data_IF_353484637476
#
_entry.id   IF_353484637476
#
_cell.length_a   1.000
_cell.length_b   1.000
_cell.length_c   1.000
_cell.angle_alpha   90.00
_cell.angle_beta   90.00
_cell.angle_gamma   90.00
#
_symmetry.space_group_name_H-M   'P 1'
#
loop_
_entity.id
_entity.type
_entity.pdbx_description
1 polymer ?
#
# COMPACT_ATOMS: atom_id res chain seq x y z
N UNK A 1 13.95 33.30 7.61
CA UNK A 1 13.51 32.58 6.75
C UNK A 1 12.82 34.34 5.65
N UNK A 2 13.82 34.62 5.36
CA UNK A 2 13.10 35.97 4.30
C UNK A 2 11.99 35.84 4.18
N UNK A 3 10.91 36.96 4.51
CA UNK A 3 9.70 37.39 3.83
C UNK A 3 9.04 37.03 5.71
N UNK A 4 9.74 36.47 6.88
CA UNK A 4 8.75 35.75 7.62
C UNK A 4 9.51 36.60 9.42
N UNK A 5 10.23 37.78 9.26
CA UNK A 5 10.92 38.22 10.19
C UNK A 5 10.10 38.96 11.10
N UNK A 6 8.89 39.50 11.02
CA UNK A 6 7.85 39.90 11.25
C UNK A 6 6.52 38.52 12.11
N UNK A 7 6.98 37.20 11.93
CA UNK A 7 5.92 36.48 11.84
C UNK A 7 5.86 35.33 13.73
N UNK A 8 4.66 35.45 13.96
CA UNK A 8 4.80 34.82 15.24
C UNK A 8 4.05 33.45 14.58
N UNK A 9 3.62 32.73 15.61
CA UNK A 9 2.98 31.06 15.80
C UNK A 9 1.57 31.59 16.61
N UNK A 10 0.52 31.90 15.90
CA UNK A 10 -0.90 31.84 16.37
C UNK A 10 -1.37 31.10 17.09
N UNK A 11 -1.33 29.37 16.37
CA UNK A 11 -2.27 28.79 16.27
C UNK A 11 -1.45 27.17 16.58
N UNK A 12 -1.19 26.49 17.68
CA UNK A 12 -0.30 25.45 17.78
C UNK A 12 -1.85 24.19 18.06
N UNK A 13 -1.49 23.02 16.83
CA UNK A 13 -2.31 22.06 17.42
C UNK A 13 -2.73 21.17 18.95
N UNK A 14 -3.76 21.08 19.70
CA UNK A 14 -3.63 20.42 20.62
C UNK A 14 -2.99 19.15 20.59
N UNK A 15 -2.48 18.40 19.70
CA UNK A 15 -2.14 16.92 19.65
C UNK A 15 -1.19 17.04 18.07
N UNK A 16 -0.22 16.04 19.01
CA UNK A 16 0.85 15.80 17.11
C UNK A 16 -0.13 14.87 15.92
N UNK A 17 0.37 15.59 14.91
CA UNK A 17 -0.13 14.89 13.81
C UNK A 17 1.21 13.79 13.16
N UNK A 18 0.85 12.30 13.30
CA UNK A 18 2.02 11.52 12.65
C UNK A 18 1.83 11.20 11.92
N UNK A 19 2.58 11.26 10.45
CA UNK A 19 2.49 10.80 9.67
C UNK A 19 2.90 9.33 8.99
N UNK A 20 3.43 8.76 10.55
CA UNK A 20 4.33 7.11 10.71
C UNK A 20 3.12 6.69 11.85
N UNK A 21 3.28 5.41 11.70
CA UNK A 21 2.67 4.29 13.23
C UNK A 21 3.02 3.20 13.31
N UNK A 22 1.70 2.40 14.02
CA UNK A 22 2.30 1.22 13.93
C UNK A 22 1.36 0.72 12.76
N UNK A 23 2.07 -0.47 11.92
CA UNK A 23 1.76 -1.54 11.10
C UNK A 23 2.00 -2.89 11.52
N UNK A 24 1.26 -3.30 10.63
CA UNK A 24 1.32 -4.77 10.57
C UNK A 24 2.81 -5.47 9.99
N UNK A 25 2.91 -6.44 10.62
CA UNK A 25 3.66 -7.79 9.50
C UNK A 25 2.84 -8.45 8.85
N UNK A 26 3.00 -8.28 7.81
CA UNK A 26 2.45 -9.41 6.80
C UNK A 26 3.13 -10.32 6.47
N UNK A 27 2.00 -11.20 5.82
CA UNK A 27 3.21 -12.53 4.66
C UNK A 27 4.22 -11.55 3.76
N UNK A 28 4.44 -10.39 3.37
CA UNK A 28 5.45 -10.05 2.62
C UNK A 28 5.44 -8.29 3.31
N UNK A 29 6.89 -7.74 3.52
CA UNK A 29 6.80 -6.79 3.96
C UNK A 29 7.59 -5.80 3.08
N UNK A 30 6.85 -4.80 2.27
CA UNK A 30 7.66 -4.19 1.57
C UNK A 30 8.60 -3.07 1.94
N UNK A 31 9.77 -3.25 1.29
CA UNK A 31 11.41 -2.69 1.47
C UNK A 31 11.70 -2.05 0.29
N UNK A 32 12.70 -1.02 0.89
CA UNK A 32 13.69 -0.23 0.30
C UNK A 32 14.23 -1.08 -1.75
N UNK A 33 14.12 -2.74 -1.71
CA UNK A 33 14.89 -3.15 -2.73
C UNK A 33 13.92 -3.17 -3.52
N UNK A 34 12.13 -3.38 -3.12
CA UNK A 34 11.17 -3.29 -3.99
C UNK A 34 11.29 -2.01 -4.58
N UNK A 35 11.32 -0.86 -3.98
CA UNK A 35 11.60 0.23 -4.73
C UNK A 35 12.48 0.66 -5.74
N UNK A 36 13.74 -0.10 -5.70
CA UNK A 36 14.92 -0.66 -6.56
C UNK A 36 14.53 -1.20 -7.80
N UNK A 37 13.35 -2.21 -7.86
CA UNK A 37 13.22 -3.27 -8.80
C UNK A 37 12.08 -2.55 -9.67
N UNK A 38 11.99 -3.76 -10.57
CA UNK A 38 10.52 -3.81 -11.49
C UNK A 38 10.49 -4.92 -11.54
N UNK A 39 10.11 -5.40 -10.29
CA UNK A 39 9.35 -6.65 -9.72
C UNK A 39 7.60 -6.69 -10.09
N UNK A 40 6.73 -7.35 -10.58
CA UNK A 40 5.81 -7.76 -10.85
C UNK A 40 5.28 -8.74 -9.89
N UNK A 41 4.57 -8.76 -8.71
CA UNK A 41 4.28 -9.84 -7.92
C UNK A 41 3.10 -10.13 -8.48
N UNK A 42 2.94 -11.90 -8.34
CA UNK A 42 1.72 -12.69 -9.10
C UNK A 42 0.73 -12.23 -8.21
N UNK A 43 0.50 -11.36 -6.94
CA UNK A 43 -0.65 -10.82 -6.17
C UNK A 43 -0.25 -9.21 -6.26
N UNK A 44 -0.07 -8.62 -7.33
CA UNK A 44 0.18 -7.46 -7.43
C UNK A 44 -1.57 -6.58 -7.65
N UNK A 45 -2.02 -5.78 -6.47
CA UNK A 45 -3.24 -5.14 -6.45
C UNK A 45 -3.29 -4.08 -7.24
N UNK A 46 -1.91 -3.22 -6.76
CA UNK A 46 -1.88 -1.76 -6.95
C UNK A 46 -0.76 -1.16 -7.84
N UNK A 47 -0.71 -0.38 -8.40
CA UNK A 47 0.27 -0.17 -9.59
C UNK A 47 0.74 1.71 -8.74
N UNK A 48 1.74 2.19 -8.12
CA UNK A 48 2.15 3.62 -8.69
C UNK A 48 2.96 3.70 -8.98
N UNK A 49 3.27 5.90 -9.32
CA UNK A 49 4.52 6.01 -9.42
C UNK A 49 5.43 5.81 -8.11
N UNK A 50 6.76 5.50 -8.75
CA UNK A 50 7.95 5.57 -7.48
C UNK A 50 7.70 6.89 -7.50
N UNK A 51 7.74 7.76 -6.45
CA UNK A 51 7.91 8.95 -6.17
C UNK A 51 9.19 9.31 -5.32
N UNK A 52 9.89 8.25 -4.96
CA UNK A 52 11.34 7.78 -4.18
C UNK A 52 12.45 9.24 -4.93
N UNK A 53 13.24 9.17 -4.45
CA UNK A 53 14.59 9.80 -4.72
C UNK A 53 14.64 9.90 -6.68
N UNK A 54 15.15 10.84 -6.93
CA UNK A 54 15.07 11.54 -8.59
C UNK A 54 15.63 10.35 -9.39
N UNK A 55 16.76 9.54 -8.91
CA UNK A 55 17.39 8.54 -9.28
C UNK A 55 16.83 7.54 -9.55
N UNK A 56 16.46 6.90 -8.54
CA UNK A 56 15.52 5.86 -8.03
C UNK A 56 14.56 5.67 -9.47
N UNK A 57 13.91 6.57 -9.07
CA UNK A 57 12.73 6.73 -9.61
C UNK A 57 12.61 7.26 -11.35
N UNK A 58 13.57 7.46 -11.84
CA UNK A 58 14.06 7.42 -13.15
C UNK A 58 14.74 6.24 -13.94
N UNK A 59 14.69 5.11 -13.17
CA UNK A 59 15.40 3.96 -13.26
C UNK A 59 13.79 2.86 -13.33
N UNK A 60 13.46 3.18 -12.19
CA UNK A 60 12.34 2.38 -11.73
C UNK A 60 11.32 3.61 -11.61
N UNK A 61 10.92 3.34 -12.45
CA UNK A 61 9.32 4.63 -12.43
C UNK A 61 7.90 4.39 -11.55
N UNK A 62 8.28 2.79 -11.88
CA UNK A 62 6.39 2.07 -10.78
C UNK A 62 6.85 1.49 -9.98
N UNK A 63 5.96 0.86 -9.24
CA UNK A 63 5.94 0.10 -8.08
C UNK A 63 4.48 -0.48 -7.58
N UNK A 64 4.87 -1.96 -8.06
CA UNK A 64 4.09 -2.91 -7.46
C UNK A 64 3.69 -3.10 -6.29
N UNK A 65 2.48 -3.00 -5.57
CA UNK A 65 2.31 -3.66 -3.99
C UNK A 65 1.24 -4.78 -4.26
N UNK A 66 1.81 -5.52 -3.25
CA UNK A 66 1.24 -7.15 -3.61
C UNK A 66 0.54 -6.98 -2.52
N UNK A 67 -0.55 -8.23 -2.41
CA UNK A 67 -1.99 -8.22 -1.85
C UNK A 67 -1.18 -8.93 -0.39
N UNK A 68 -0.06 -9.81 -0.40
CA UNK A 68 0.56 -10.17 1.21
C UNK A 68 0.90 -9.51 1.70
N UNK A 69 1.14 -7.97 1.26
CA UNK A 69 1.03 -7.05 2.39
C UNK A 69 0.17 -6.21 2.91
N UNK A 70 -1.23 -6.81 2.66
CA UNK A 70 -2.33 -6.31 3.55
C UNK A 70 -2.80 -7.99 4.17
N UNK A 71 -2.24 -8.57 4.19
CA UNK A 71 -2.61 -9.92 5.22
C UNK A 71 -1.83 -9.65 6.43
N UNK A 72 -2.13 -9.48 7.40
CA UNK A 72 -1.45 -10.12 8.78
C UNK A 72 -0.66 -11.09 9.13
N UNK A 73 0.48 -11.79 9.17
CA UNK A 73 1.28 -13.14 9.53
C UNK A 73 0.70 -14.00 10.56
N UNK A 74 0.56 -13.49 11.69
CA UNK A 74 -0.31 -13.77 12.46
C UNK A 74 -1.80 -13.97 13.24
N UNK A 75 -2.66 -13.18 12.21
CA UNK A 75 -3.87 -12.93 12.96
C UNK A 75 -4.53 -13.25 11.41
N UNK A 76 -5.33 -14.50 11.45
CA UNK A 76 -6.80 -14.76 10.46
C UNK A 76 -7.88 -13.90 10.84
N UNK A 77 -8.30 -14.00 9.51
CA UNK A 77 -9.72 -13.40 8.99
C UNK A 77 -9.31 -11.63 9.03
N UNK A 78 -8.42 -11.52 8.86
CA UNK A 78 -8.24 -9.96 8.62
C UNK A 78 -7.42 -9.02 7.88
N UNK A 79 -7.56 -8.34 7.56
CA UNK A 79 -6.88 -7.39 6.32
C UNK A 79 -6.72 -5.80 6.58
N UNK A 80 -5.50 -5.60 6.60
CA UNK A 80 -5.28 -4.02 6.71
C UNK A 80 -5.20 -3.24 5.52
N UNK A 81 -6.16 -2.47 5.54
CA UNK A 81 -6.71 -1.41 3.83
C UNK A 81 -6.13 0.07 4.17
N UNK A 82 -4.88 0.28 4.58
CA UNK A 82 -4.70 1.98 5.09
C UNK A 82 -3.20 1.93 4.82
N UNK A 83 -2.52 3.31 5.41
CA UNK A 83 -1.67 2.99 6.07
C UNK A 83 -0.50 2.36 6.61
N UNK A 84 -1.50 1.57 7.06
CA UNK A 84 -0.51 0.43 8.76
C UNK A 84 -0.52 -0.86 7.86
N UNK A 85 -0.29 -0.58 6.51
CA UNK A 85 -0.29 -2.08 5.89
C UNK A 85 1.04 -2.53 5.68
N UNK A 86 1.70 -3.55 5.48
CA UNK A 86 3.34 -4.32 6.02
C UNK A 86 4.17 -3.61 5.03
N UNK A 87 4.91 -2.18 5.49
CA UNK A 87 6.14 -1.29 4.88
C UNK A 87 6.95 -1.84 6.07
N UNK A 88 8.42 -1.63 5.19
CA UNK A 88 9.59 -0.84 6.29
C UNK A 88 9.63 0.65 6.57
N UNK A 89 10.04 0.78 7.34
CA UNK A 89 9.98 2.47 8.32
C UNK A 89 10.60 3.17 7.28
N UNK A 90 11.23 3.01 6.51
CA UNK A 90 12.29 4.09 5.78
C UNK A 90 11.46 4.03 4.30
N UNK A 91 10.34 3.59 4.00
CA UNK A 91 9.47 4.04 2.84
C UNK A 91 8.05 4.03 3.05
N UNK A 92 7.47 3.77 4.02
CA UNK A 92 6.37 3.66 4.53
C UNK A 92 5.42 5.41 4.29
N UNK A 93 6.51 6.44 4.35
CA UNK A 93 5.82 8.02 4.09
C UNK A 93 5.36 7.79 2.42
N UNK A 94 5.95 7.04 1.79
CA UNK A 94 5.83 7.11 0.10
C UNK A 94 4.16 6.44 0.23
N UNK A 95 4.21 6.12 1.03
CA UNK A 95 2.48 5.07 0.55
C UNK A 95 1.50 5.08 2.02
N UNK A 96 1.54 6.13 2.77
CA UNK A 96 0.21 6.61 3.45
C UNK A 96 -0.64 7.87 2.95
N UNK A 97 -0.81 8.24 1.60
CA UNK A 97 -1.27 9.03 1.06
C UNK A 97 -2.73 8.53 0.25
N UNK A 98 -3.54 9.20 0.39
CA UNK A 98 -5.31 9.15 0.04
C UNK A 98 -5.13 7.92 -1.25
N UNK A 99 -4.77 8.79 -1.66
CA UNK A 99 -4.52 7.31 -3.50
C UNK A 99 -4.46 6.06 -3.25
N UNK A 100 -3.39 6.16 -2.65
CA UNK A 100 -2.70 4.41 -2.43
C UNK A 100 -3.49 3.49 -1.35
N UNK A 101 -4.20 4.71 -0.14
CA UNK A 101 -4.80 3.85 0.64
C UNK A 101 -6.65 3.75 0.41
N UNK A 102 -7.23 4.43 -0.94
CA UNK A 102 -7.99 3.64 -1.27
C UNK A 102 -7.92 2.95 -2.46
N UNK A 103 -6.70 2.38 -3.13
CA UNK A 103 -6.21 1.19 -4.00
C UNK A 103 -6.75 0.22 -3.03
N UNK A 104 -5.89 0.21 -1.81
CA UNK A 104 -6.23 -0.89 -0.68
C UNK A 104 -7.06 -1.27 -0.48
N UNK A 105 -8.40 -0.29 0.01
CA UNK A 105 -9.37 -0.38 0.42
C UNK A 105 -10.48 -1.13 -0.71
N UNK A 106 -9.67 -0.44 -1.46
CA UNK A 106 -10.88 -1.37 -3.14
C UNK A 106 -10.33 -3.07 -3.07
N UNK A 107 -8.91 -3.21 -2.79
CA UNK A 107 -8.47 -4.78 -2.94
C UNK A 107 -8.91 -5.27 -1.82
N UNK A 108 -8.46 -4.91 -0.79
CA UNK A 108 -9.17 -5.21 0.42
C UNK A 108 -10.57 -5.92 0.88
N UNK A 109 -11.20 -5.02 0.19
CA UNK A 109 -12.87 -5.16 0.23
C UNK A 109 -13.61 -6.51 -0.75
N UNK A 110 -12.83 -6.19 -2.13
CA UNK A 110 -13.12 -7.00 -3.11
C UNK A 110 -12.57 -8.82 -2.64
N UNK A 111 -11.45 -8.61 -2.16
CA UNK A 111 -10.47 -10.09 -1.17
C UNK A 111 -11.56 -10.01 0.04
N UNK A 112 -12.13 -9.49 0.46
CA UNK A 112 -13.09 -9.97 1.82
C UNK A 112 -14.17 -10.87 1.23
N UNK A 113 -15.09 -9.71 0.26
CA UNK A 113 -15.92 -10.11 -0.07
C UNK A 113 -16.01 -11.75 -0.63
N UNK A 114 -14.86 -12.05 -1.80
CA UNK A 114 -14.61 -13.26 -2.22
C UNK A 114 -14.74 -13.94 -1.32
N UNK A 115 -13.60 -14.22 0.01
CA UNK A 115 -13.39 -14.77 1.04
C UNK A 115 -14.83 -14.96 2.01
N UNK A 116 -15.48 -14.23 2.03
CA UNK A 116 -16.90 -14.47 2.62
C UNK A 116 -17.45 -15.31 1.69
N UNK A 117 -17.91 -15.29 0.73
CA UNK A 117 -18.86 -15.64 0.06
C UNK A 117 -18.01 -17.32 -0.72
N UNK A 118 -16.89 -17.66 -0.65
CA UNK A 118 -16.32 -18.77 -0.78
C UNK A 118 -16.10 -19.84 1.03
N UNK A 119 -16.32 -18.88 1.80
CA UNK A 119 -16.23 -19.39 3.49
C UNK A 119 -14.58 -19.84 3.87
N UNK A 120 -13.71 -19.00 2.80
CA UNK A 120 -12.49 -19.29 3.52
C UNK A 120 -11.59 -17.92 3.97
N UNK A 121 -10.78 -18.35 4.58
CA UNK A 121 -9.38 -17.27 5.27
C UNK A 121 -9.01 -16.57 3.88
N UNK A 122 -9.25 -14.80 4.39
CA UNK A 122 -8.23 -14.28 3.37
C UNK A 122 -7.34 -14.34 3.05
N UNK A 123 -6.48 -14.86 3.32
CA UNK A 123 -4.90 -15.67 3.10
C UNK A 123 -5.19 -16.64 2.28
N UNK A 124 -6.14 -16.92 1.74
CA UNK A 124 -6.48 -17.90 0.90
C UNK A 124 -7.29 -17.90 0.03
N UNK A 125 -7.71 -16.35 -0.42
CA UNK A 125 -7.81 -15.70 -1.75
C UNK A 125 -7.01 -15.86 -2.89
N UNK A 126 -7.94 -16.66 -3.88
CA UNK A 126 -6.60 -16.95 -5.04
C UNK A 126 -6.57 -15.36 -5.85
N UNK A 127 -4.86 -14.99 -6.15
CA UNK A 127 -4.79 -14.19 -6.56
C UNK A 127 -5.08 -13.91 -8.06
N UNK A 128 -5.12 -14.68 -8.56
CA UNK A 128 -5.53 -14.61 -10.30
C UNK A 128 -7.42 -14.14 -10.23
N UNK A 129 -7.86 -14.87 -9.85
CA UNK A 129 -9.55 -14.43 -9.45
C UNK A 129 -9.51 -12.79 -9.22
N UNK A 130 -8.66 -12.44 -7.65
CA UNK A 130 -8.16 -11.35 -6.92
C UNK A 130 -8.69 -9.96 -8.22
N UNK A 131 -7.27 -10.19 -8.76
CA UNK A 131 -6.83 -9.79 -10.17
C UNK A 131 -7.93 -9.52 -10.99
N UNK A 132 -8.51 -10.11 -11.41
CA UNK A 132 -9.50 -10.15 -12.57
C UNK A 132 -10.59 -9.61 -11.79
N UNK A 133 -11.12 -9.67 -10.88
CA UNK A 133 -11.87 -8.97 -10.12
C UNK A 133 -11.77 -7.54 -9.93
N UNK A 134 -10.66 -7.01 -9.79
CA UNK A 134 -9.75 -5.90 -9.84
C UNK A 134 -9.84 -5.25 -10.72
N UNK A 135 -9.37 -5.63 -12.14
CA UNK A 135 -9.30 -5.45 -13.60
C UNK A 135 -10.68 -4.97 -13.71
N UNK A 136 -12.27 -6.20 -13.53
CA UNK A 136 -13.36 -6.00 -13.96
C UNK A 136 -13.82 -4.36 -13.81
N UNK A 137 -13.40 -4.04 -12.23
CA UNK A 137 -13.49 -2.76 -11.50
C UNK A 137 -12.86 -1.69 -12.07
N UNK A 138 -11.94 -1.71 -13.33
CA UNK A 138 -11.38 -0.97 -13.75
C UNK A 138 -9.81 -0.67 -13.11
N UNK A 139 -9.34 -0.98 -12.41
CA UNK A 139 -7.90 -1.46 -11.74
C UNK A 139 -7.24 -1.94 -12.55
N UNK A 140 -6.21 -0.86 -12.90
CA UNK A 140 -5.29 -1.06 -14.31
C UNK A 140 -3.80 -1.75 -13.36
N UNK A 141 -3.97 -2.72 -13.72
CA UNK A 141 -2.36 -3.93 -13.30
C UNK A 141 -1.86 -4.26 -14.64
N UNK A 142 -0.75 -4.39 -14.14
CA UNK A 142 0.30 -4.45 -15.30
C UNK A 142 0.54 -6.60 -15.89
N UNK A 143 0.38 -7.07 -16.81
CA UNK A 143 0.43 -8.13 -17.02
C UNK A 143 1.38 -9.10 -16.63
N UNK A 144 1.04 -10.10 -15.90
CA UNK A 144 1.85 -11.44 -15.70
C UNK A 144 2.46 -11.64 -16.20
N UNK A 145 4.11 -12.15 -16.42
CA UNK A 145 4.23 -12.53 -17.30
C UNK A 145 4.85 -13.82 -17.49
#
# INVERSE_FOLDING_TARGET
>A
VPGFEKSFIMLSAPQLGTQGGRRVIGEYTLSEKDLESDEIFEDTIAVFANNDNHEISAKHPTLCIPYRCLVPREVEGLLVACRAFSSADSINEHFNIIPHCICYGQAAGTAAAMAADSGISPRKVDYGALRSNLIKQGVRLPDIK
#
